data_IF_855985764744
#
_entry.id   IF_855985764744
#
_cell.length_a   1.000
_cell.length_b   1.000
_cell.length_c   1.000
_cell.angle_alpha   90.00
_cell.angle_beta   90.00
_cell.angle_gamma   90.00
#
_symmetry.space_group_name_H-M   'P 1'
#
loop_
_entity.id
_entity.type
_entity.pdbx_description
1 polymer ?
#
# COMPACT_ATOMS: atom_id res chain seq x y z
N UNK A 1 16.47 -19.57 -3.34
CA UNK A 1 17.45 -18.87 -4.03
C UNK A 1 17.54 -18.79 -5.36
N UNK A 2 17.11 -17.66 -6.30
CA UNK A 2 17.30 -18.03 -7.33
C UNK A 2 18.51 -16.99 -7.93
N UNK A 3 19.70 -17.74 -8.19
CA UNK A 3 20.83 -17.23 -9.03
C UNK A 3 21.00 -17.02 -9.83
N UNK A 4 20.32 -15.85 -11.34
CA UNK A 4 20.58 -15.83 -12.26
C UNK A 4 21.71 -14.79 -12.40
N UNK A 5 22.93 -15.18 -13.12
CA UNK A 5 24.38 -14.59 -13.74
C UNK A 5 23.81 -12.86 -14.26
N UNK A 6 24.52 -12.26 -13.17
CA UNK A 6 24.66 -10.48 -13.46
C UNK A 6 24.93 -10.18 -14.78
N UNK A 7 25.37 -10.74 -15.84
CA UNK A 7 26.07 -10.59 -16.55
C UNK A 7 25.73 -11.40 -18.31
N UNK A 8 24.51 -10.88 -18.42
CA UNK A 8 24.18 -11.19 -20.07
C UNK A 8 24.36 -10.10 -20.86
N UNK A 9 25.13 -10.21 -21.85
CA UNK A 9 26.08 -9.43 -22.27
C UNK A 9 25.25 -8.25 -23.49
N UNK A 10 24.10 -9.09 -24.01
CA UNK A 10 23.17 -8.28 -24.94
C UNK A 10 22.15 -7.30 -24.31
N UNK A 11 21.96 -7.10 -22.97
CA UNK A 11 20.99 -6.16 -22.88
C UNK A 11 21.86 -5.25 -21.90
N UNK A 12 21.96 -3.98 -22.29
CA UNK A 12 22.47 -2.69 -21.96
C UNK A 12 21.97 -2.57 -20.54
N UNK A 13 22.92 -2.89 -19.43
CA UNK A 13 22.02 -2.74 -17.93
C UNK A 13 22.90 -1.40 -17.64
N UNK A 14 21.98 -0.59 -17.20
CA UNK A 14 22.41 1.18 -16.35
C UNK A 14 22.90 0.89 -14.98
N UNK A 15 24.01 1.84 -15.01
CA UNK A 15 24.38 1.91 -13.68
C UNK A 15 23.48 3.25 -12.64
N UNK A 16 23.07 2.37 -11.44
CA UNK A 16 22.47 2.97 -10.43
C UNK A 16 23.35 3.44 -9.18
N UNK A 17 23.76 4.01 -8.69
CA UNK A 17 23.84 4.70 -7.61
C UNK A 17 23.66 6.35 -6.10
N UNK A 18 22.94 6.17 -7.08
CA UNK A 18 21.59 7.24 -6.21
C UNK A 18 19.99 7.07 -6.48
N UNK A 19 19.64 7.31 -5.35
CA UNK A 19 17.84 7.90 -5.42
C UNK A 19 17.44 8.54 -6.50
N UNK A 20 18.32 9.08 -7.20
CA UNK A 20 18.41 9.97 -7.97
C UNK A 20 18.25 9.23 -9.86
N UNK A 21 19.11 8.40 -10.13
CA UNK A 21 19.19 7.38 -10.92
C UNK A 21 18.18 6.04 -10.39
N UNK A 22 17.68 5.79 -9.94
CA UNK A 22 16.05 5.43 -9.70
C UNK A 22 15.31 5.90 -10.11
N UNK A 23 15.43 7.06 -9.36
CA UNK A 23 14.04 7.76 -9.91
C UNK A 23 13.70 8.36 -11.54
N UNK A 24 14.77 8.96 -11.95
CA UNK A 24 15.06 8.77 -13.78
C UNK A 24 14.72 7.34 -14.54
N UNK A 25 15.47 6.64 -13.78
CA UNK A 25 14.67 4.97 -15.13
C UNK A 25 13.72 4.50 -14.42
N UNK A 26 12.95 4.88 -13.47
CA UNK A 26 11.07 5.08 -13.41
C UNK A 26 10.67 5.74 -14.52
N UNK A 27 11.26 6.76 -14.21
CA UNK A 27 10.38 8.42 -15.14
C UNK A 27 10.49 7.69 -16.54
N UNK A 28 11.91 7.07 -16.82
CA UNK A 28 12.06 6.97 -18.10
C UNK A 28 11.46 5.80 -18.91
N UNK A 29 10.89 4.68 -18.31
CA UNK A 29 10.46 3.59 -18.78
C UNK A 29 8.94 3.34 -19.54
N UNK A 30 9.06 2.80 -20.92
CA UNK A 30 7.91 2.63 -21.29
C UNK A 30 7.19 1.26 -20.51
N UNK A 31 7.51 0.29 -19.47
CA UNK A 31 6.83 -0.73 -18.37
C UNK A 31 6.12 0.21 -17.57
N UNK A 32 6.09 1.58 -17.18
CA UNK A 32 5.02 1.91 -16.74
C UNK A 32 3.83 2.02 -16.09
N UNK A 33 3.11 1.52 -17.41
CA UNK A 33 1.83 1.86 -17.66
C UNK A 33 0.93 0.40 -17.01
N UNK A 34 1.88 -0.46 -17.41
CA UNK A 34 1.80 -1.99 -16.61
C UNK A 34 1.67 -2.03 -15.15
N UNK A 35 2.83 -1.81 -14.95
CA UNK A 35 2.99 -1.88 -13.13
C UNK A 35 2.03 -1.47 -12.33
N UNK A 36 1.74 -0.15 -13.11
CA UNK A 36 0.75 0.78 -12.27
C UNK A 36 -0.39 0.65 -12.34
N UNK A 37 -1.03 0.03 -14.00
CA UNK A 37 -1.94 -0.90 -13.90
C UNK A 37 -2.54 -1.83 -12.95
N UNK A 38 -1.74 -2.47 -12.62
CA UNK A 38 -1.41 -3.98 -11.94
C UNK A 38 -1.58 -3.60 -10.24
N UNK A 39 -0.76 -2.19 -9.85
CA UNK A 39 -0.85 -1.73 -8.40
C UNK A 39 -2.12 -0.85 -8.38
N UNK A 40 -2.60 -0.31 -9.45
CA UNK A 40 -4.26 0.01 -9.05
C UNK A 40 -5.58 -0.68 -9.12
N UNK A 41 -5.36 -2.09 -9.67
CA UNK A 41 -6.14 -2.86 -9.92
C UNK A 41 -6.25 -3.85 -8.45
N UNK A 42 -4.63 -4.17 -7.22
CA UNK A 42 -4.89 -4.50 -6.40
C UNK A 42 -4.96 -3.16 -5.29
N UNK A 43 -5.22 -1.96 -5.29
CA UNK A 43 -5.55 -0.92 -4.65
C UNK A 43 -7.08 -1.63 -5.14
N UNK A 44 -7.81 -1.48 -6.08
CA UNK A 44 -9.07 -1.84 -6.00
C UNK A 44 -10.00 -2.89 -5.35
N UNK A 45 -8.65 -4.11 -5.47
CA UNK A 45 -8.86 -5.20 -4.95
C UNK A 45 -9.05 -4.78 -3.10
N UNK A 46 -8.37 -4.42 -2.93
CA UNK A 46 -8.27 -3.46 -1.30
C UNK A 46 -9.93 -3.26 -0.85
N UNK A 47 -10.03 -2.24 -1.58
CA UNK A 47 -11.57 -1.47 -1.53
C UNK A 47 -12.68 -2.22 -1.70
N UNK A 48 -12.56 -3.03 -2.28
CA UNK A 48 -13.94 -4.21 -3.21
C UNK A 48 -13.73 -5.24 -1.73
N UNK A 49 -12.66 -5.86 -1.11
CA UNK A 49 -12.90 -6.41 0.27
C UNK A 49 -13.21 -5.23 1.52
N UNK A 50 -12.47 -4.22 1.59
CA UNK A 50 -13.50 -3.32 2.95
C UNK A 50 -15.36 -3.28 2.47
N UNK A 51 -15.42 -3.47 1.55
CA UNK A 51 -16.91 -3.16 0.98
C UNK A 51 -18.06 -4.25 0.91
N UNK A 52 -16.92 -5.13 0.97
CA UNK A 52 -17.42 -6.46 0.88
C UNK A 52 -18.03 -6.65 2.93
N UNK A 53 -16.88 -6.45 3.58
CA UNK A 53 -17.35 -6.48 4.93
C UNK A 53 -18.08 -5.64 5.28
N UNK A 54 -17.82 -4.25 5.53
CA UNK A 54 -18.92 -3.58 6.40
C UNK A 54 -20.61 -3.99 5.52
N UNK A 55 -20.27 -4.10 4.35
CA UNK A 55 -22.13 -4.46 3.56
C UNK A 55 -22.55 -6.19 4.52
N UNK A 56 -21.50 -7.24 4.44
CA UNK A 56 -21.94 -8.60 4.66
C UNK A 56 -22.50 -8.49 5.91
N UNK A 57 -22.29 -8.19 7.06
CA UNK A 57 -22.50 -7.78 8.03
C UNK A 57 -24.02 -7.54 8.09
N UNK A 58 -24.02 -6.46 7.18
CA UNK A 58 -25.29 -5.86 7.35
C UNK A 58 -26.61 -6.78 6.98
N UNK A 59 -26.31 -7.56 5.83
CA UNK A 59 -27.08 -8.72 5.64
C UNK A 59 -27.75 -9.62 6.58
N UNK A 60 -27.31 -10.19 7.52
CA UNK A 60 -27.50 -11.26 8.75
C UNK A 60 -27.02 -10.46 9.74
N UNK A 61 -27.69 -8.84 10.36
CA UNK A 61 -27.49 -8.48 11.87
C UNK A 61 -28.75 -9.07 12.47
N UNK A 62 -29.41 -9.19 11.82
CA UNK A 62 -31.32 -9.73 12.69
C UNK A 62 -30.91 -11.17 12.68
N UNK A 63 -30.40 -11.71 11.71
CA UNK A 63 -29.54 -13.31 12.67
C UNK A 63 -28.96 -12.95 13.79
N UNK A 64 -27.25 -12.34 14.24
CA UNK A 64 -26.78 -12.11 14.82
C UNK A 64 -27.60 -11.53 16.81
N UNK A 65 -28.99 -10.88 16.13
CA UNK A 65 -29.79 -10.15 16.97
C UNK A 65 -29.96 -11.21 17.99
N UNK A 66 -30.96 -11.80 17.50
CA UNK A 66 -31.62 -13.63 17.18
C UNK A 66 -30.73 -14.66 18.34
N UNK A 67 -29.55 -14.80 17.82
CA UNK A 67 -28.77 -15.49 18.43
C UNK A 67 -27.87 -15.04 19.58
N UNK A 68 -27.59 -13.68 19.70
CA UNK A 68 -27.18 -13.31 20.79
C UNK A 68 -27.57 -12.71 22.05
N UNK A 69 -29.06 -12.43 21.42
CA UNK A 69 -30.24 -12.04 22.33
C UNK A 69 -29.48 -10.12 22.48
N UNK A 70 -29.33 -9.68 21.76
CA UNK A 70 -28.77 -8.32 21.37
C UNK A 70 -29.85 -6.96 21.70
N UNK A 71 -29.51 -6.63 22.63
CA UNK A 71 -29.90 -5.42 22.87
C UNK A 71 -29.99 -4.33 21.83
N UNK A 72 -30.90 -3.22 22.02
CA UNK A 72 -30.49 -1.68 20.57
C UNK A 72 -29.03 -1.26 21.06
N UNK A 73 -28.58 -1.33 22.06
CA UNK A 73 -27.84 -0.23 22.55
C UNK A 73 -26.50 -1.88 21.98
N UNK A 74 -26.23 -2.80 22.05
CA UNK A 74 -25.47 -3.79 22.00
C UNK A 74 -25.26 -4.06 20.23
N UNK A 75 -26.14 -3.98 19.39
CA UNK A 75 -26.53 -3.99 18.09
C UNK A 75 -25.80 -3.05 17.56
N UNK A 76 -26.20 -1.55 17.93
CA UNK A 76 -25.43 -0.43 17.63
C UNK A 76 -24.15 -0.40 17.92
N UNK A 77 -23.68 -1.55 19.08
CA UNK A 77 -22.06 -1.68 19.41
C UNK A 77 -21.35 -2.65 18.37
N UNK A 78 -21.90 -3.02 17.61
CA UNK A 78 -21.06 -4.49 17.06
C UNK A 78 -21.25 -3.93 15.70
N UNK A 79 -22.59 -3.05 14.85
CA UNK A 79 -22.18 -2.31 13.66
C UNK A 79 -21.31 -1.11 13.62
N UNK A 80 -21.22 -0.45 15.19
CA UNK A 80 -20.37 0.29 14.87
C UNK A 80 -19.09 0.60 15.49
N UNK A 81 -18.22 -0.77 15.86
CA UNK A 81 -17.08 -1.18 16.12
C UNK A 81 -15.82 -1.22 15.00
N UNK A 82 -16.56 -1.32 14.11
CA UNK A 82 -16.04 -1.68 12.91
C UNK A 82 -15.72 0.02 12.35
N UNK A 83 -16.39 0.54 12.68
CA UNK A 83 -16.16 2.29 12.18
C UNK A 83 -15.37 2.98 13.18
N UNK A 84 -15.48 2.45 14.65
CA UNK A 84 -14.62 2.72 15.74
C UNK A 84 -12.97 2.65 15.25
N UNK A 85 -12.83 1.53 15.08
CA UNK A 85 -11.49 0.53 14.14
C UNK A 85 -10.75 1.16 13.07
N UNK A 86 -11.73 1.72 12.23
CA UNK A 86 -11.42 2.25 10.82
C UNK A 86 -10.46 3.67 11.25
N UNK A 87 -11.36 4.59 12.31
CA UNK A 87 -10.58 5.86 12.66
C UNK A 87 -9.17 5.64 13.24
N UNK A 88 -9.54 4.99 13.64
CA UNK A 88 -8.26 4.36 15.07
C UNK A 88 -6.74 3.82 13.61
N UNK A 89 -7.22 2.38 13.05
CA UNK A 89 -6.83 2.44 11.90
C UNK A 89 -5.92 3.38 10.98
N UNK A 90 -7.30 4.29 10.48
CA UNK A 90 -6.63 5.60 9.70
C UNK A 90 -5.20 6.33 10.38
N UNK A 91 -5.22 7.16 11.45
CA UNK A 91 -4.78 7.58 12.90
C UNK A 91 -2.89 6.91 12.19
N UNK A 92 -3.17 5.39 12.48
CA UNK A 92 -1.98 4.82 12.93
C UNK A 92 -1.65 4.30 11.33
N UNK A 93 -2.01 4.34 10.25
CA UNK A 93 -1.63 3.91 9.40
C UNK A 93 -0.99 4.72 7.82
N UNK A 94 -1.15 6.43 8.39
CA UNK A 94 0.12 6.99 7.95
C UNK A 94 1.58 6.66 8.28
N UNK A 95 1.55 6.64 9.52
CA UNK A 95 2.74 6.26 10.15
C UNK A 95 3.28 4.92 9.97
N UNK A 96 2.58 4.30 10.15
CA UNK A 96 2.79 2.45 9.38
C UNK A 96 3.77 2.61 8.35
N UNK A 97 2.74 3.23 7.42
CA UNK A 97 3.43 3.37 5.93
C UNK A 97 4.27 3.70 5.08
N UNK A 98 4.68 5.16 6.27
CA UNK A 98 5.61 6.06 6.00
C UNK A 98 7.10 5.41 6.74
N UNK A 99 6.62 4.59 7.74
CA UNK A 99 7.85 3.67 8.31
C UNK A 99 8.05 2.25 8.08
N UNK A 100 7.42 1.30 7.47
CA UNK A 100 7.55 0.09 6.96
C UNK A 100 7.18 0.26 5.51
N UNK A 101 7.08 0.95 4.83
CA UNK A 101 6.59 0.98 3.17
C UNK A 101 4.83 0.96 2.68
N UNK A 102 4.50 0.87 2.61
CA UNK A 102 3.28 0.80 1.76
C UNK A 102 2.80 -0.39 1.29
N UNK A 103 3.68 -1.60 0.52
CA UNK A 103 3.54 -3.04 0.32
C UNK A 103 3.58 -3.71 1.66
N UNK A 104 4.32 -3.36 2.62
CA UNK A 104 4.65 -4.30 4.15
C UNK A 104 3.28 -3.95 4.89
N UNK A 105 2.85 -2.96 5.21
CA UNK A 105 1.33 -2.64 5.71
C UNK A 105 0.04 -3.51 4.68
N UNK A 106 0.28 -3.06 3.39
CA UNK A 106 -0.77 -3.84 2.73
C UNK A 106 -0.80 -5.08 2.57
N UNK A 107 -0.35 -5.54 2.79
CA UNK A 107 0.26 -7.08 3.04
C UNK A 107 -0.54 -7.08 4.37
N UNK A 108 0.08 -6.83 5.64
CA UNK A 108 -0.40 -6.88 7.06
C UNK A 108 -1.39 -6.98 7.33
N UNK A 109 -2.09 -5.55 6.89
CA UNK A 109 -3.42 -5.26 6.95
C UNK A 109 -4.21 -6.27 6.40
N UNK A 110 -3.81 -7.22 5.61
CA UNK A 110 -4.57 -8.40 4.78
C UNK A 110 -4.96 -8.98 5.36
N UNK A 111 -3.42 -9.74 6.19
CA UNK A 111 -3.48 -11.01 7.47
C UNK A 111 -4.32 -10.38 8.57
N UNK A 112 -4.45 -9.37 9.14
CA UNK A 112 -5.23 -9.36 10.02
C UNK A 112 -6.86 -9.45 9.65
N UNK A 113 -7.17 -8.78 8.67
CA UNK A 113 -8.33 -8.64 7.63
C UNK A 113 -8.40 -10.48 7.93
N UNK A 114 -7.90 -11.33 7.46
CA UNK A 114 -8.37 -13.05 7.39
C UNK A 114 -8.53 -13.36 8.50
N UNK A 115 -7.73 -12.67 9.48
CA UNK A 115 -8.12 -13.25 11.11
C UNK A 115 -9.20 -12.95 11.27
N UNK A 116 -9.16 -11.99 11.35
CA UNK A 116 -10.45 -10.64 11.89
C UNK A 116 -11.76 -11.29 11.24
N UNK A 117 -11.85 -11.71 9.80
CA UNK A 117 -13.42 -12.09 9.41
C UNK A 117 -13.48 -14.22 9.97
N UNK A 118 -12.44 -14.32 10.04
CA UNK A 118 -12.57 -16.03 10.71
C UNK A 118 -12.78 -15.31 12.20
N UNK A 119 -12.06 -15.02 12.79
CA UNK A 119 -12.57 -14.68 14.17
C UNK A 119 -14.03 -14.36 14.30
N UNK A 120 -14.64 -13.52 13.41
CA UNK A 120 -15.78 -12.94 13.72
C UNK A 120 -16.58 -13.86 13.37
N UNK A 121 -16.58 -14.44 12.09
CA UNK A 121 -17.16 -15.99 11.24
C UNK A 121 -17.46 -17.07 12.63
N UNK A 122 -16.42 -17.42 13.80
CA UNK A 122 -16.72 -18.62 14.43
C UNK A 122 -16.64 -17.41 15.92
N UNK A 123 -16.87 -16.21 16.05
CA UNK A 123 -17.55 -15.52 17.20
C UNK A 123 -18.37 -16.52 18.60
N UNK A 124 -17.96 -17.04 19.66
CA UNK A 124 -18.99 -17.84 20.45
C UNK A 124 -19.52 -16.78 21.20
N UNK A 125 -19.74 -15.68 20.97
CA UNK A 125 -19.99 -14.47 21.63
C UNK A 125 -20.39 -13.25 21.18
N UNK A 126 -21.00 -11.83 21.75
CA UNK A 126 -20.87 -10.69 21.27
C UNK A 126 -20.38 -10.06 21.47
N UNK A 127 -19.17 -9.99 22.75
CA UNK A 127 -17.80 -9.54 22.77
C UNK A 127 -16.26 -9.97 21.80
N UNK A 128 -16.18 -11.10 21.54
CA UNK A 128 -15.68 -11.58 20.58
C UNK A 128 -16.00 -11.19 18.78
N UNK A 129 -16.84 -11.07 18.92
CA UNK A 129 -17.77 -10.42 17.26
C UNK A 129 -17.54 -8.93 17.12
N UNK A 130 -17.36 -8.53 18.47
CA UNK A 130 -17.29 -6.86 18.79
C UNK A 130 -15.51 -6.65 18.38
N UNK A 131 -15.31 -7.13 18.94
CA UNK A 131 -13.55 -7.43 19.23
C UNK A 131 -12.80 -7.71 17.32
N UNK A 132 -13.10 -8.82 16.74
CA UNK A 132 -13.05 -9.27 16.06
C UNK A 132 -13.27 -8.03 14.61
N UNK A 133 -14.41 -7.35 15.00
CA UNK A 133 -14.95 -6.07 14.30
C UNK A 133 -14.07 -5.02 14.30
N UNK A 134 -13.88 -4.71 15.45
CA UNK A 134 -12.86 -3.45 15.86
C UNK A 134 -11.25 -3.53 15.19
N UNK A 135 -10.77 -5.10 15.66
CA UNK A 135 -9.78 -5.43 14.55
C UNK A 135 -9.66 -5.15 13.20
N UNK A 136 -10.57 -5.90 12.66
CA UNK A 136 -11.00 -5.71 11.69
C UNK A 136 -11.33 -3.61 10.44
N UNK A 137 -11.89 -3.23 11.51
CA UNK A 137 -12.04 -2.21 11.37
C UNK A 137 -10.61 -1.10 11.05
N UNK A 138 -9.38 -1.55 11.70
CA UNK A 138 -8.09 -1.33 12.24
C UNK A 138 -7.63 -1.51 10.84
N UNK A 139 -7.65 -2.63 10.30
CA UNK A 139 -7.08 -2.79 8.70
C UNK A 139 -7.87 -2.02 7.26
N UNK A 140 -8.83 -2.07 7.70
CA UNK A 140 -9.52 -1.11 6.38
C UNK A 140 -9.18 0.47 6.39
N UNK A 141 -8.93 0.56 7.61
CA UNK A 141 -8.42 2.06 7.99
C UNK A 141 -7.31 2.30 7.64
N UNK A 142 -6.53 1.47 7.39
CA UNK A 142 -4.80 1.43 6.96
C UNK A 142 -4.92 1.29 5.65
N UNK A 143 -6.03 0.86 4.75
CA UNK A 143 -6.00 -0.39 3.63
C UNK A 143 -7.01 1.10 2.94
N UNK A 144 -7.13 1.97 3.04
CA UNK A 144 -8.01 2.95 1.92
C UNK A 144 -7.28 4.36 1.78
N UNK A 145 -6.29 4.65 2.79
CA UNK A 145 -5.72 5.53 2.24
C UNK A 145 -4.31 5.39 1.19
N UNK A 146 -4.26 4.02 1.55
CA UNK A 146 -2.70 3.80 0.90
C UNK A 146 -3.51 3.33 -0.49
N UNK A 147 -4.80 2.74 -0.82
CA UNK A 147 -5.75 2.26 -2.10
C UNK A 147 -5.71 4.27 -2.93
N UNK A 148 -6.17 4.80 -1.61
CA UNK A 148 -6.20 6.34 -2.39
C UNK A 148 -4.81 7.13 -2.98
N UNK A 149 -3.94 6.83 -2.07
CA UNK A 149 -2.58 7.20 -2.48
C UNK A 149 -2.18 6.66 -4.41
N UNK A 150 -2.38 5.54 -3.74
CA UNK A 150 -2.01 4.40 -5.60
C UNK A 150 -2.55 4.72 -6.11
N UNK A 151 -4.26 5.51 -5.99
CA UNK A 151 -4.95 5.65 -7.00
C UNK A 151 -4.76 7.35 -7.50
N UNK A 152 -4.50 7.78 -6.83
CA UNK A 152 -3.35 9.30 -7.00
C UNK A 152 -2.21 9.44 -8.06
N UNK A 153 -1.36 8.75 -7.60
CA UNK A 153 -0.44 8.03 -8.50
C UNK A 153 -0.44 7.87 -10.03
N UNK A 154 -1.64 7.00 -10.32
CA UNK A 154 -1.78 6.56 -11.67
C UNK A 154 -2.47 7.48 -12.14
N UNK A 155 -3.19 8.11 -11.18
CA UNK A 155 -3.92 9.58 -12.27
C UNK A 155 -3.45 10.36 -13.27
N UNK A 156 -1.58 10.35 -12.39
CA UNK A 156 -0.55 11.15 -12.82
C UNK A 156 -0.15 10.36 -14.22
N UNK A 157 -0.21 9.19 -14.23
CA UNK A 157 0.85 8.53 -15.28
C UNK A 157 -0.45 8.64 -17.06
N UNK A 158 -1.74 8.50 -16.74
CA UNK A 158 -2.53 7.54 -17.96
C UNK A 158 -3.21 9.15 -18.54
N UNK A 159 -2.27 9.45 -19.03
CA UNK A 159 -2.49 10.70 -19.95
C UNK A 159 -4.34 12.00 -19.70
N UNK A 160 -4.49 12.38 -20.91
CA UNK A 160 -5.57 13.87 -21.32
C UNK A 160 -6.94 13.21 -20.50
N UNK A 161 -7.15 12.09 -19.84
CA UNK A 161 -8.32 11.50 -19.05
C UNK A 161 -8.60 12.80 -18.08
N UNK A 162 -10.26 12.58 -17.65
CA UNK A 162 -10.35 13.44 -16.24
C UNK A 162 -9.76 12.20 -15.18
N UNK A 163 -8.72 13.20 -14.14
CA UNK A 163 -7.82 12.63 -13.05
C UNK A 163 -9.21 12.61 -12.01
N UNK A 164 -9.90 13.46 -11.97
CA UNK A 164 -10.52 13.18 -11.02
C UNK A 164 -11.96 11.97 -10.72
N UNK A 165 -12.25 11.23 -12.32
CA UNK A 165 -13.10 10.12 -12.71
C UNK A 165 -11.93 9.14 -12.32
N UNK A 166 -10.73 8.70 -12.53
CA UNK A 166 -9.55 8.08 -11.91
C UNK A 166 -9.47 7.73 -10.52
N UNK A 167 -9.53 8.84 -9.88
CA UNK A 167 -9.29 9.15 -8.02
C UNK A 167 -10.77 8.63 -7.92
N UNK A 168 -12.26 8.94 -8.33
CA UNK A 168 -13.13 8.26 -7.96
C UNK A 168 -13.95 6.81 -8.56
N UNK A 169 -12.89 6.01 -9.21
CA UNK A 169 -12.47 4.57 -9.61
C UNK A 169 -13.49 3.75 -8.20
N UNK A 170 -12.53 3.97 -6.90
CA UNK A 170 -13.25 3.14 -5.89
C UNK A 170 -14.48 3.80 -5.67
N UNK A 171 -15.62 4.42 -6.01
CA UNK A 171 -16.70 4.80 -5.81
C UNK A 171 -18.00 3.22 -6.59
N UNK A 172 -17.52 3.17 -7.93
CA UNK A 172 -18.04 2.21 -8.91
C UNK A 172 -17.59 1.17 -8.22
N UNK A 173 -16.18 0.81 -7.34
CA UNK A 173 -16.09 -0.35 -6.99
C UNK A 173 -16.38 -0.72 -6.25
N UNK A 174 -16.68 0.45 -5.30
CA UNK A 174 -17.31 0.08 -3.87
C UNK A 174 -18.98 -0.69 -4.16
N UNK A 175 -19.74 -0.38 -5.13
CA UNK A 175 -21.17 -0.53 -5.12
C UNK A 175 -20.88 -1.54 -6.32
N UNK A 176 -20.02 -2.34 -6.76
CA UNK A 176 -19.79 -3.47 -7.33
C UNK A 176 -19.67 -4.41 -6.79
N UNK A 177 -18.69 -4.39 -5.29
CA UNK A 177 -18.27 -4.87 -3.92
C UNK A 177 -19.28 -5.50 -3.40
N UNK A 178 -20.39 -4.27 -3.32
CA UNK A 178 -21.44 -4.44 -2.59
C UNK A 178 -22.73 -5.22 -3.38
N UNK A 179 -22.78 -5.33 -4.37
CA UNK A 179 -23.32 -6.31 -5.10
C UNK A 179 -22.78 -7.58 -5.89
N UNK A 180 -21.75 -7.71 -5.49
CA UNK A 180 -20.91 -9.13 -5.18
C UNK A 180 -21.00 -9.97 -3.97
N UNK A 181 -20.89 -8.88 -3.15
CA UNK A 181 -21.14 -9.58 -1.58
C UNK A 181 -23.61 -10.22 -1.84
N UNK A 182 -23.95 -9.53 -2.27
CA UNK A 182 -25.39 -9.24 -2.37
C UNK A 182 -25.46 -11.13 -3.18
N UNK A 183 -24.99 -11.09 -4.27
CA UNK A 183 -24.89 -12.27 -4.89
C UNK A 183 -24.39 -13.47 -4.14
N UNK A 184 -23.00 -13.24 -3.65
CA UNK A 184 -22.34 -14.38 -3.16
C UNK A 184 -23.20 -14.96 -1.66
N UNK A 185 -23.79 -14.06 -1.05
CA UNK A 185 -25.11 -13.95 0.15
C UNK A 185 -26.48 -14.70 -0.80
N UNK A 186 -27.00 -14.20 -1.81
CA UNK A 186 -27.99 -15.10 -2.42
C UNK A 186 -27.71 -16.02 -2.85
N UNK A 187 -26.77 -16.65 -3.65
CA UNK A 187 -25.96 -17.89 -3.66
C UNK A 187 -26.06 -18.77 -2.77
N UNK A 188 -25.20 -18.38 -0.87
CA UNK A 188 -25.58 -18.87 -0.24
C UNK A 188 -26.73 -19.66 0.23
N UNK A 189 -27.35 -18.32 0.23
CA UNK A 189 -29.06 -19.43 0.65
C UNK A 189 -29.76 -20.15 -0.06
N UNK A 190 -29.19 -20.25 -1.30
CA UNK A 190 -29.89 -21.33 -1.78
C UNK A 190 -29.03 -22.44 -1.62
N UNK A 191 -27.97 -22.49 -1.60
CA UNK A 191 -27.24 -24.21 -1.28
C UNK A 191 -26.93 -24.30 0.27
N UNK A 192 -27.20 -23.31 1.21
CA UNK A 192 -27.54 -23.71 2.33
C UNK A 192 -28.70 -24.45 2.90
N UNK A 193 -28.90 -25.45 3.23
CA UNK A 193 -30.53 -26.24 3.57
C UNK A 193 -30.79 -25.23 4.49
N UNK A 194 -32.62 -25.21 4.56
CA UNK A 194 -33.14 -24.22 5.23
C UNK A 194 -33.29 -24.62 6.84
N UNK A 195 -32.87 -25.63 7.36
CA UNK A 195 -32.52 -25.77 8.66
C UNK A 195 -31.10 -24.57 9.21
N UNK A 196 -30.27 -24.56 8.15
CA UNK A 196 -28.83 -24.15 8.69
C UNK A 196 -29.20 -22.28 8.10
N UNK A 197 -30.18 -21.88 8.18
CA UNK A 197 -30.14 -20.47 7.58
C UNK A 197 -29.60 -19.62 8.89
N UNK A 198 -29.85 -20.25 9.98
CA UNK A 198 -29.45 -19.22 10.77
C UNK A 198 -27.91 -18.99 11.29
N UNK A 199 -27.07 -19.90 10.02
CA UNK A 199 -25.93 -20.18 9.88
C UNK A 199 -25.31 -19.48 9.21
N UNK A 200 -26.06 -18.64 8.16
CA UNK A 200 -25.81 -17.96 6.53
C UNK A 200 -24.93 -16.40 7.45
N UNK A 201 -25.41 -15.92 8.46
CA UNK A 201 -24.54 -14.54 8.77
C UNK A 201 -23.16 -14.84 8.77
N UNK A 202 -23.10 -16.41 9.79
CA UNK A 202 -21.57 -16.58 10.32
C UNK A 202 -20.96 -16.93 8.84
N UNK A 203 -21.48 -17.78 7.82
CA UNK A 203 -20.85 -18.30 6.89
C UNK A 203 -20.51 -17.02 6.04
N UNK A 204 -21.52 -15.97 5.64
CA UNK A 204 -21.07 -14.37 5.15
C UNK A 204 -19.72 -14.22 5.15
N UNK A 205 -19.63 -13.94 6.96
CA UNK A 205 -18.74 -13.17 7.25
C UNK A 205 -16.94 -14.24 6.90
N UNK A 206 -17.39 -15.62 7.42
CA UNK A 206 -15.94 -16.60 6.66
C UNK A 206 -15.40 -16.58 5.28
N UNK A 207 -16.49 -16.20 4.57
CA UNK A 207 -16.56 -16.23 3.16
C UNK A 207 -15.69 -15.25 2.65
N UNK A 208 -15.89 -13.62 3.47
CA UNK A 208 -14.89 -12.75 3.22
C UNK A 208 -13.42 -12.89 3.42
N UNK A 209 -13.25 -14.24 4.27
CA UNK A 209 -11.39 -14.57 4.18
C UNK A 209 -10.88 -15.37 2.96
N UNK A 210 -12.21 -15.73 2.32
CA UNK A 210 -11.86 -16.28 0.74
C UNK A 210 -11.28 -15.39 -0.74
N UNK A 211 -11.96 -14.34 -0.73
CA UNK A 211 -11.42 -13.35 -2.01
C UNK A 211 -10.57 -12.93 -1.37
N UNK A 212 -9.77 -12.38 -0.13
CA UNK A 212 -8.95 -11.79 1.12
C UNK A 212 -7.82 -12.87 0.55
N UNK A 213 -7.60 -14.13 1.03
CA UNK A 213 -6.38 -15.30 0.53
C UNK A 213 -6.31 -15.11 -1.13
N UNK A 214 -6.94 -15.07 -1.92
CA UNK A 214 -6.83 -14.89 -3.11
C UNK A 214 -6.05 -13.85 -3.57
N UNK A 215 -6.33 -12.76 -2.94
CA UNK A 215 -5.80 -11.35 -2.95
C UNK A 215 -4.45 -11.21 -2.72
N UNK A 216 -4.08 -11.61 -1.46
CA UNK A 216 -3.23 -12.01 -0.18
C UNK A 216 -2.39 -13.13 -1.48
N UNK A 217 -2.56 -14.33 -2.43
CA UNK A 217 -2.16 -15.11 -3.36
C UNK A 217 -1.57 -14.51 -5.03
N UNK A 218 -2.40 -13.58 -5.20
CA UNK A 218 -2.09 -12.49 -5.86
C UNK A 218 -1.11 -11.37 -5.93
N UNK A 219 -1.20 -10.77 -4.32
CA UNK A 219 -0.32 -9.54 -4.04
C UNK A 219 1.22 -10.20 -3.87
N UNK A 220 1.25 -11.42 -2.94
CA UNK A 220 2.52 -11.95 -2.66
C UNK A 220 3.69 -12.62 -4.31
N UNK A 221 2.92 -12.44 -4.94
CA UNK A 221 3.13 -13.39 -6.57
C UNK A 221 3.50 -12.32 -7.35
N UNK A 222 3.18 -11.19 -7.59
CA UNK A 222 2.98 -9.92 -8.33
C UNK A 222 3.67 -8.88 -8.19
N UNK A 223 3.57 -8.50 -6.67
CA UNK A 223 3.84 -7.09 -6.20
C UNK A 223 5.19 -7.34 -5.52
N UNK A 224 6.45 -6.46 -5.54
CA UNK A 224 7.55 -6.25 -4.59
C UNK A 224 7.29 -4.74 -4.32
N UNK A 225 7.98 -4.41 -3.11
CA UNK A 225 7.94 -3.44 -2.83
C UNK A 225 8.74 -2.30 -3.71
N UNK A 226 8.37 -1.03 -3.11
CA UNK A 226 8.56 0.09 -4.61
C UNK A 226 10.03 0.70 -4.37
N UNK A 227 10.68 0.31 -5.73
CA UNK A 227 12.17 0.52 -6.09
C UNK A 227 12.55 1.86 -5.39
N UNK A 228 11.82 2.89 -5.30
CA UNK A 228 12.26 4.30 -5.12
C UNK A 228 11.90 3.77 -3.36
N UNK A 229 11.39 3.42 -2.77
CA UNK A 229 11.20 3.38 -1.14
C UNK A 229 12.78 2.52 -0.79
N UNK A 230 12.77 1.73 -1.33
CA UNK A 230 14.28 0.45 -1.31
C UNK A 230 15.21 1.43 -1.56
N UNK A 231 15.10 2.48 -2.38
CA UNK A 231 16.57 3.28 -2.64
C UNK A 231 16.87 4.16 -1.39
N UNK A 232 15.52 4.58 -1.11
CA UNK A 232 15.38 5.54 0.34
C UNK A 232 16.03 5.40 1.29
N UNK A 233 15.63 3.93 1.86
CA UNK A 233 16.55 3.31 2.67
C UNK A 233 17.43 2.55 2.49
N UNK A 234 18.39 3.03 1.59
CA UNK A 234 19.86 2.76 1.32
C UNK A 234 20.04 1.48 0.73
N UNK A 235 18.62 0.71 0.40
CA UNK A 235 18.93 -0.61 0.11
C UNK A 235 18.89 -0.61 -1.88
N UNK A 236 19.90 0.10 -2.20
CA UNK A 236 20.52 -0.03 -3.84
C UNK A 236 19.70 -1.35 -4.32
N UNK A 237 20.44 -2.43 -3.99
CA UNK A 237 20.50 -3.87 -4.30
C UNK A 237 19.08 -4.04 -4.39
N UNK A 238 17.91 -4.26 -3.80
CA UNK A 238 16.50 -4.46 -3.71
C UNK A 238 16.10 -3.44 -4.85
N UNK A 239 16.49 -2.01 -4.50
CA UNK A 239 15.65 -1.23 -5.12
C UNK A 239 16.27 -1.83 -7.29
N UNK A 240 17.51 -1.96 -7.16
CA UNK A 240 17.89 -2.86 -8.62
C UNK A 240 17.17 -4.01 -8.79
N UNK A 241 17.00 -4.89 -8.14
CA UNK A 241 16.41 -6.04 -8.14
C UNK A 241 14.72 -5.98 -8.35
N UNK A 242 14.00 -5.14 -7.85
CA UNK A 242 13.27 -4.70 -8.20
C UNK A 242 12.66 -3.74 -9.71
N UNK A 243 13.98 -2.72 -10.08
CA UNK A 243 13.55 -2.29 -11.68
C UNK A 243 13.91 -3.48 -12.45
N UNK A 244 14.52 -4.44 -12.26
CA UNK A 244 14.48 -5.53 -12.98
C UNK A 244 13.42 -6.52 -13.13
N UNK A 245 13.00 -6.84 -12.08
CA UNK A 245 11.98 -7.85 -12.01
C UNK A 245 10.18 -7.11 -12.35
N UNK A 246 10.15 -5.65 -11.97
CA UNK A 246 9.02 -5.09 -11.84
C UNK A 246 9.07 -4.26 -12.51
N UNK A 247 10.11 -3.76 -13.36
CA UNK A 247 10.23 -2.75 -14.64
C UNK A 247 10.46 -3.26 -15.77
N UNK A 248 11.31 -4.43 -15.42
CA UNK A 248 11.97 -4.84 -16.82
C UNK A 248 13.35 -4.28 -17.62
N UNK A 249 13.90 -3.35 -16.39
CA UNK A 249 15.16 -2.23 -16.92
C UNK A 249 15.88 -3.42 -15.95
N UNK A 250 17.07 -3.39 -17.20
CA UNK A 250 18.37 -4.21 -16.19
C UNK A 250 19.63 -3.12 -15.75
N UNK A 251 19.30 -2.99 -14.21
CA UNK A 251 20.30 -2.10 -13.59
C UNK A 251 21.56 -3.17 -12.89
N UNK A 252 22.46 -2.36 -12.82
CA UNK A 252 23.38 -2.77 -11.81
C UNK A 252 23.62 -1.85 -11.17
N UNK A 253 24.07 -2.24 -9.46
CA UNK A 253 24.67 -1.39 -8.57
C UNK A 253 26.12 -0.93 -8.80
N UNK A 254 26.15 0.27 -8.57
CA UNK A 254 28.01 0.51 -8.82
C UNK A 254 28.23 1.24 -7.68
N UNK A 255 29.22 0.23 -6.57
CA UNK A 255 29.55 0.75 -5.10
C UNK A 255 29.49 2.41 -5.24
N UNK A 256 29.26 2.83 -4.29
CA UNK A 256 29.15 4.12 -4.45
C UNK A 256 30.61 5.14 -4.24
N UNK A 257 31.08 5.55 -5.42
CA UNK A 257 32.06 6.42 -5.59
C UNK A 257 32.12 6.96 -4.10
N UNK A 258 33.37 7.00 -3.29
CA UNK A 258 33.46 7.81 -2.24
C UNK A 258 33.94 9.28 -2.68
N UNK A 259 33.08 9.98 -2.28
CA UNK A 259 32.90 11.51 -2.70
C UNK A 259 34.56 11.51 -2.89
N UNK A 260 34.95 12.02 -4.17
CA UNK A 260 36.36 12.51 -3.99
C UNK A 260 36.14 13.46 -3.36
N UNK A 261 37.73 13.84 -2.85
CA UNK A 261 37.71 14.77 -1.81
C UNK A 261 37.63 16.48 -2.76
N UNK A 262 37.34 16.99 -1.80
CA UNK A 262 36.72 18.63 -2.75
C UNK A 262 37.92 19.01 -3.17
N UNK A 263 37.85 19.38 -4.46
CA UNK A 263 38.75 20.21 -4.81
C UNK A 263 39.71 21.11 -3.89
N UNK A 264 40.56 21.26 -3.28
CA UNK A 264 41.32 22.14 -2.20
C UNK A 264 41.25 23.64 -3.35
N UNK A 265 40.28 24.43 -2.87
CA UNK A 265 40.15 25.75 -3.36
C UNK A 265 41.40 26.53 -3.03
N UNK A 266 42.46 26.12 -3.77
CA UNK A 266 43.56 26.93 -3.05
C UNK A 266 43.39 28.87 -3.53
N UNK A 267 42.91 29.38 -2.07
CA UNK A 267 42.83 30.51 -2.17
C UNK A 267 43.91 31.47 -2.93
N UNK A 268 43.71 32.30 -3.21
CA UNK A 268 44.37 33.27 -4.17
C UNK A 268 45.65 33.63 -2.82
N UNK A 269 46.77 33.44 -3.21
CA UNK A 269 47.74 33.96 -1.96
C UNK A 269 46.95 35.66 -1.87
N UNK A 270 47.00 36.48 -0.79
CA UNK A 270 47.12 37.52 -0.51
C UNK A 270 48.11 38.74 -0.96
N UNK A 271 48.24 39.06 -1.65
CA UNK A 271 49.24 40.34 -2.35
C UNK A 271 49.71 40.71 -1.23
N UNK A 272 50.60 40.82 -0.78
CA UNK A 272 51.13 41.45 0.07
C UNK A 272 51.37 42.98 -0.13
N UNK A 273 50.89 43.80 0.13
CA UNK A 273 50.70 45.15 0.05
C UNK A 273 52.59 45.39 0.00
N UNK A 274 53.30 46.04 -0.31
CA UNK A 274 54.45 45.87 0.08
C UNK A 274 54.53 47.85 0.70
N UNK A 275 55.05 47.54 1.68
CA UNK A 275 55.44 49.05 2.07
C UNK A 275 55.76 50.12 1.69
N UNK A 276 55.22 50.94 1.32
CA UNK A 276 55.65 52.67 0.32
C UNK A 276 56.15 53.19 1.74
N UNK A 277 57.81 53.68 1.53
CA UNK A 277 58.01 54.40 2.61
C UNK A 277 57.54 56.11 2.56
N UNK A 278 57.72 56.67 4.25
CA UNK A 278 57.32 57.77 4.34
C UNK A 278 58.75 58.97 4.27
N UNK A 279 58.60 59.36 2.89
CA UNK A 279 59.75 60.66 2.42
C UNK A 279 59.11 61.95 2.85
N UNK A 280 58.55 62.63 3.71
CA UNK A 280 58.24 63.84 3.86
C UNK A 280 59.48 64.50 3.35
N UNK A 281 59.69 65.77 2.30
CA UNK A 281 60.62 66.70 1.62
C UNK A 281 59.60 67.77 1.84
N UNK A 282 59.82 68.87 3.12
CA UNK A 282 59.51 70.19 2.71
C UNK A 282 60.64 71.21 1.91
N UNK A 283 59.84 72.14 1.29
CA UNK A 283 60.40 73.38 1.39
C UNK A 283 59.86 74.68 1.92
N UNK A 284 60.55 75.35 2.92
CA UNK A 284 61.11 76.54 1.96
C UNK A 284 60.45 77.45 2.08
#
# INVERSE_FOLDING_TARGET
MSTLPVDNPGIASVPVSSVGDVARLINSGKEQAKYARMIVFLALGGVFLDAYDLTTLSYGIDDAVREFQLSPLLTGLVTSSIMVGTIVGNIIGGWLTDKYGRYSVFMADMFFFVISAIAAGLAPNVWVLIGARFLMGIGVGIDLPVAMSYLAEFSRFAGKGNKAARLAAWCPMWYAASTVCFLIIFGLYFLLPQEHLDWLWRASLLFGAVPALLIIAVRSRFMNESPLWAANQGDLTSAVRILRDSWGIHAHEVPAAKPAPAPKVELPRAVRKSPTASGLSSPG
#
